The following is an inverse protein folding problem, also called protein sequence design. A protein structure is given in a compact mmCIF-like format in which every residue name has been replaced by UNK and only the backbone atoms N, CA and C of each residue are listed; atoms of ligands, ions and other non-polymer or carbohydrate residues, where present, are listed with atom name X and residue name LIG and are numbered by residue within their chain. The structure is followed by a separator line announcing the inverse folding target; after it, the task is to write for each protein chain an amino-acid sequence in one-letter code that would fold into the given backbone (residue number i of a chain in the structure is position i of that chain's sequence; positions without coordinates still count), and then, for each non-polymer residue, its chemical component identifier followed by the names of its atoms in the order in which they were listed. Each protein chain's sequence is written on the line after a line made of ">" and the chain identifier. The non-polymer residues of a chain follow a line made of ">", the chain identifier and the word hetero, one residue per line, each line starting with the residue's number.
data_IF_526207345498
#
_entry.id   IF_526207345498
#
_cell.length_a   1.000
_cell.length_b   1.000
_cell.length_c   1.000
_cell.angle_alpha   90.00
_cell.angle_beta   90.00
_cell.angle_gamma   90.00
#
_symmetry.space_group_name_H-M   'P 1'
#
loop_
_entity.id
_entity.type
_entity.pdbx_description
1 polymer ?
#
# COMPACT_ATOMS: atom_id res chain seq x y z
N UNK A 1 -26.62 -63.23 8.73
CA UNK A 1 -25.55 -62.20 8.49
C UNK A 1 -26.14 -61.26 8.35
N UNK A 2 -25.90 -60.58 9.13
CA UNK A 2 -26.17 -58.61 9.27
C UNK A 2 -25.59 -58.00 8.59
N UNK A 3 -26.28 -56.92 7.55
CA UNK A 3 -25.43 -56.41 6.36
C UNK A 3 -25.14 -55.36 7.38
N UNK A 4 -23.24 -54.84 7.10
CA UNK A 4 -22.99 -53.66 8.06
C UNK A 4 -23.34 -52.63 7.13
N UNK A 5 -24.30 -51.72 7.52
CA UNK A 5 -24.70 -50.15 6.33
C UNK A 5 -23.63 -49.61 7.05
N UNK A 6 -23.15 -49.05 5.60
CA UNK A 6 -22.03 -47.74 5.73
C UNK A 6 -23.16 -46.66 6.51
N UNK A 7 -21.86 -45.87 7.27
CA UNK A 7 -22.36 -44.77 7.85
C UNK A 7 -22.58 -43.87 6.53
N UNK A 8 -24.09 -43.14 6.92
CA UNK A 8 -24.86 -41.93 5.91
C UNK A 8 -23.25 -40.62 5.48
N UNK A 9 -23.31 -40.82 4.51
CA UNK A 9 -23.06 -39.56 3.28
C UNK A 9 -23.11 -38.48 4.22
N UNK A 10 -21.82 -37.94 5.52
CA UNK A 10 -22.27 -36.07 5.81
C UNK A 10 -21.09 -35.67 4.65
N UNK A 11 -22.42 -34.67 4.42
CA UNK A 11 -21.89 -33.93 3.13
C UNK A 11 -21.68 -32.53 4.05
N UNK A 12 -20.28 -32.06 4.32
CA UNK A 12 -19.71 -30.89 5.41
C UNK A 12 -19.85 -30.00 4.66
N UNK A 13 -20.91 -29.07 4.10
CA UNK A 13 -20.81 -27.70 3.64
C UNK A 13 -19.84 -26.50 4.10
N UNK A 14 -18.92 -26.27 4.15
CA UNK A 14 -18.20 -24.76 5.17
C UNK A 14 -18.18 -23.82 4.02
N UNK A 15 -19.51 -22.71 4.25
CA UNK A 15 -19.73 -21.52 3.88
C UNK A 15 -18.33 -20.70 4.70
N UNK A 16 -17.35 -20.20 3.68
CA UNK A 16 -16.70 -19.23 4.58
C UNK A 16 -17.35 -17.66 4.24
N UNK A 17 -18.13 -16.93 5.24
CA UNK A 17 -18.42 -15.68 5.05
C UNK A 17 -17.30 -14.71 5.70
N UNK A 18 -16.53 -14.16 4.84
CA UNK A 18 -15.42 -12.93 5.28
C UNK A 18 -16.39 -11.38 5.10
N UNK A 19 -16.92 -11.39 6.68
CA UNK A 19 -17.57 -9.85 7.37
C UNK A 19 -16.15 -9.42 7.71
N UNK A 20 -15.51 -8.14 6.98
CA UNK A 20 -14.30 -6.99 6.97
C UNK A 20 -15.24 -6.13 8.12
N UNK A 21 -15.06 -5.50 9.60
CA UNK A 21 -15.60 -4.85 10.26
C UNK A 21 -14.61 -3.85 10.27
N UNK A 22 -14.77 -2.75 9.64
CA UNK A 22 -14.06 -1.51 9.59
C UNK A 22 -14.70 -0.69 11.06
N UNK A 23 -13.68 0.01 11.93
CA UNK A 23 -13.91 1.18 12.49
C UNK A 23 -13.96 2.47 12.12
N UNK A 24 -15.27 2.91 11.10
CA UNK A 24 -15.42 3.90 11.00
C UNK A 24 -15.13 5.03 11.83
N UNK A 25 -14.66 5.44 12.94
CA UNK A 25 -14.24 6.31 13.67
C UNK A 25 -13.40 7.54 13.10
N UNK A 26 -13.48 8.60 12.76
CA UNK A 26 -12.43 9.28 12.68
C UNK A 26 -11.61 9.53 13.85
N UNK A 27 -10.60 8.75 13.84
CA UNK A 27 -9.28 8.93 15.03
C UNK A 27 -8.34 9.67 14.35
N UNK A 28 -7.28 10.12 14.71
CA UNK A 28 -6.16 10.82 14.48
C UNK A 28 -5.08 9.79 15.21
N UNK A 29 -4.46 9.01 14.62
CA UNK A 29 -3.79 7.89 15.30
C UNK A 29 -2.25 8.24 14.73
N UNK A 30 -1.36 8.92 15.82
CA UNK A 30 -0.17 9.36 15.63
C UNK A 30 1.22 7.82 15.45
N UNK A 31 0.34 6.61 16.11
CA UNK A 31 0.98 5.41 15.94
C UNK A 31 1.05 5.47 14.77
N UNK A 32 0.21 5.60 13.71
CA UNK A 32 0.24 5.28 12.08
C UNK A 32 1.94 5.71 11.88
N UNK A 33 2.47 6.75 12.03
CA UNK A 33 3.35 7.05 11.69
C UNK A 33 4.88 6.68 12.15
N UNK A 34 4.64 5.57 13.00
CA UNK A 34 5.89 4.87 13.90
C UNK A 34 5.53 3.21 12.94
N UNK A 35 4.93 3.45 12.13
CA UNK A 35 4.89 1.56 11.24
C UNK A 35 5.42 1.52 10.31
N UNK A 36 5.76 0.85 10.07
CA UNK A 36 6.58 0.48 8.74
C UNK A 36 6.14 1.40 7.43
N UNK A 37 4.96 1.20 7.11
CA UNK A 37 4.46 2.38 5.61
C UNK A 37 4.29 3.43 5.85
N UNK A 38 4.17 3.80 7.61
CA UNK A 38 4.51 5.43 8.07
C UNK A 38 5.14 6.18 7.58
N UNK A 39 6.63 5.21 8.09
CA UNK A 39 7.83 5.58 8.42
C UNK A 39 8.43 6.41 6.68
N UNK A 40 8.10 4.46 6.10
CA UNK A 40 8.32 4.61 4.58
C UNK A 40 7.72 5.80 3.71
N UNK A 41 6.19 6.44 4.18
CA UNK A 41 6.01 7.36 3.64
C UNK A 41 6.68 8.49 3.98
N UNK A 42 6.69 8.72 5.26
CA UNK A 42 7.83 9.91 6.14
C UNK A 42 9.29 10.31 5.05
N UNK A 43 9.68 9.34 5.39
CA UNK A 43 11.33 9.40 4.47
C UNK A 43 11.14 10.23 2.62
N UNK A 44 9.85 9.16 2.29
CA UNK A 44 9.45 9.75 0.63
C UNK A 44 8.97 11.08 0.88
N UNK A 45 8.36 11.85 1.39
CA UNK A 45 7.63 13.30 1.30
C UNK A 45 9.44 14.15 1.96
N UNK A 46 9.92 13.70 2.64
CA UNK A 46 10.68 14.78 3.44
C UNK A 46 12.03 14.38 1.99
N UNK A 47 12.18 13.30 1.57
CA UNK A 47 13.56 13.45 0.89
C UNK A 47 12.91 14.17 -0.15
N UNK A 48 11.85 13.61 -1.09
CA UNK A 48 10.85 14.58 -2.19
C UNK A 48 11.11 16.40 -2.14
N UNK A 49 10.51 16.95 -0.49
CA UNK A 49 11.04 17.92 -0.08
C UNK A 49 12.28 18.87 -0.40
N UNK A 50 13.16 18.00 0.03
CA UNK A 50 14.78 18.24 0.09
C UNK A 50 14.99 18.51 -0.98
N UNK A 51 15.33 17.30 -1.90
CA UNK A 51 15.14 17.07 -3.27
C UNK A 51 14.91 18.56 -4.12
N UNK A 52 13.51 18.83 -3.28
CA UNK A 52 12.92 19.70 -4.66
C UNK A 52 13.93 21.53 -4.46
N UNK A 53 14.05 21.31 -2.87
CA UNK A 53 14.09 22.47 -2.22
C UNK A 53 16.48 22.84 -2.37
N UNK A 54 16.96 21.80 -3.25
CA UNK A 54 18.16 21.62 -3.51
C UNK A 54 18.42 22.31 -5.15
N UNK A 55 17.04 21.10 -5.80
CA UNK A 55 16.88 21.66 -7.23
C UNK A 55 17.06 23.59 -7.19
N UNK A 56 15.63 24.05 -6.27
CA UNK A 56 15.65 25.01 -6.80
C UNK A 56 16.47 26.64 -6.39
N UNK A 57 17.18 25.86 -5.19
CA UNK A 57 18.58 26.56 -4.86
C UNK A 57 19.92 26.81 -5.95
N UNK A 58 19.18 26.00 -6.63
CA UNK A 58 20.71 25.95 -7.70
C UNK A 58 20.49 26.92 -8.86
N UNK A 59 21.42 27.25 -9.35
CA UNK A 59 21.37 28.27 -10.26
C UNK A 59 20.90 27.92 -11.55
N UNK A 60 21.38 26.46 -11.93
CA UNK A 60 20.58 25.78 -12.89
C UNK A 60 19.61 25.39 -12.84
N UNK A 61 18.43 25.53 -12.00
CA UNK A 61 17.27 25.65 -11.83
C UNK A 61 16.52 25.76 -13.38
N UNK A 62 17.09 26.35 -13.89
CA UNK A 62 16.48 26.99 -15.24
C UNK A 62 16.60 25.24 -16.95
N UNK A 63 17.76 24.70 -16.29
CA UNK A 63 17.45 23.55 -17.33
C UNK A 63 16.80 22.65 -17.40
N UNK A 64 16.14 22.35 -18.27
CA UNK A 64 14.69 20.86 -18.65
C UNK A 64 14.94 19.75 -17.73
N UNK A 65 16.45 19.66 -17.12
CA UNK A 65 16.70 18.43 -16.28
C UNK A 65 16.47 18.96 -15.06
N UNK A 66 16.58 20.14 -14.26
CA UNK A 66 15.99 20.34 -13.50
C UNK A 66 14.84 20.33 -12.91
N UNK A 67 14.16 20.98 -14.09
CA UNK A 67 12.68 21.26 -14.20
C UNK A 67 12.07 20.06 -14.02
N UNK A 68 12.68 19.01 -14.77
CA UNK A 68 11.86 16.95 -14.91
C UNK A 68 11.99 16.55 -13.00
N UNK A 69 12.99 16.99 -12.63
CA UNK A 69 13.04 16.53 -11.01
C UNK A 69 12.26 17.11 -10.41
N UNK A 70 12.13 19.08 -10.43
CA UNK A 70 11.19 19.52 -9.61
C UNK A 70 9.86 18.82 -9.73
N UNK A 71 9.56 18.95 -10.88
CA UNK A 71 8.14 18.20 -11.36
C UNK A 71 7.65 16.89 -10.51
N UNK A 72 8.43 16.16 -10.75
CA UNK A 72 8.36 14.78 -10.46
C UNK A 72 8.57 14.73 -8.76
N UNK A 73 8.85 15.65 -8.25
CA UNK A 73 9.20 15.79 -6.26
C UNK A 73 8.22 16.56 -6.54
N UNK A 74 7.32 17.52 -6.84
CA UNK A 74 6.14 18.22 -6.22
C UNK A 74 4.75 17.08 -6.57
N UNK A 75 4.35 16.37 -7.98
CA UNK A 75 3.97 15.61 -7.29
C UNK A 75 3.54 14.42 -6.23
N UNK A 76 5.16 13.95 -6.34
CA UNK A 76 5.44 12.94 -5.39
C UNK A 76 5.47 13.86 -3.91
N UNK A 77 5.75 14.83 -3.25
CA UNK A 77 4.96 15.23 -2.12
C UNK A 77 3.88 15.69 -1.48
N UNK A 78 2.81 16.07 -2.97
CA UNK A 78 1.66 16.56 -2.62
C UNK A 78 0.50 14.54 -2.27
N UNK A 79 1.11 13.92 -3.60
CA UNK A 79 0.26 12.36 -3.23
C UNK A 79 0.67 11.83 -2.17
N UNK A 80 1.68 11.76 -2.06
CA UNK A 80 1.87 11.35 -1.05
C UNK A 80 1.79 11.48 0.44
N UNK A 81 1.74 12.62 0.79
CA UNK A 81 1.29 13.47 1.23
C UNK A 81 -0.21 13.62 1.84
N UNK A 82 -0.84 13.50 0.79
CA UNK A 82 -2.52 13.64 0.91
C UNK A 82 -2.59 11.94 1.22
N UNK A 83 -1.91 11.35 0.76
CA UNK A 83 -2.12 9.73 1.34
C UNK A 83 -1.68 9.60 2.81
N UNK A 84 -0.23 10.28 3.18
CA UNK A 84 -0.20 10.14 4.56
C UNK A 84 -1.42 10.70 5.56
N UNK A 85 -1.52 12.22 4.65
CA UNK A 85 -3.11 12.24 5.83
C UNK A 85 -4.72 11.45 6.01
N UNK A 86 -4.66 10.52 4.81
CA UNK A 86 -5.53 10.11 4.64
C UNK A 86 -5.62 8.44 5.60
N UNK A 87 -4.21 7.99 6.01
CA UNK A 87 -3.70 7.49 7.08
C UNK A 87 -4.07 7.70 8.13
N UNK A 88 -3.35 8.87 8.58
CA UNK A 88 -3.65 9.31 9.91
C UNK A 88 -4.83 9.47 11.00
N UNK A 89 -5.39 9.91 9.67
CA UNK A 89 -7.19 10.16 9.94
C UNK A 89 -8.04 8.69 9.43
N UNK A 90 -7.42 7.62 9.49
CA UNK A 90 -8.17 6.17 9.01
C UNK A 90 -9.29 6.68 8.01
N UNK A 91 -9.29 7.53 6.79
CA UNK A 91 -10.55 7.74 6.08
C UNK A 91 -10.01 6.78 5.28
N UNK A 92 -8.72 6.33 4.89
CA UNK A 92 -8.78 5.24 3.93
C UNK A 92 -9.60 4.01 4.04
N UNK A 93 -9.97 3.53 5.76
CA UNK A 93 -11.26 2.69 6.03
C UNK A 93 -12.28 2.70 5.72
N UNK A 94 -13.17 4.72 5.85
CA UNK A 94 -13.99 4.95 5.00
C UNK A 94 -14.44 4.54 3.80
N UNK A 95 -13.41 3.90 2.89
CA UNK A 95 -13.63 4.03 1.56
C UNK A 95 -13.05 2.40 1.10
N UNK A 96 -13.20 1.85 1.87
CA UNK A 96 -12.86 0.53 1.55
C UNK A 96 -13.44 -0.46 0.26
N UNK A 97 -14.28 0.20 -0.52
CA UNK A 97 -14.58 -0.33 -1.97
C UNK A 97 -13.20 -0.08 -2.87
N UNK A 98 -12.47 1.45 -2.78
CA UNK A 98 -11.75 1.31 -3.38
C UNK A 98 -10.33 0.48 -3.43
N UNK A 99 -9.67 0.09 -4.28
CA UNK A 99 -8.41 -1.01 -3.88
C UNK A 99 -7.23 0.01 -3.71
N UNK A 100 -6.98 0.58 -3.00
CA UNK A 100 -6.19 1.40 -2.51
C UNK A 100 -4.82 0.71 -2.37
N UNK A 101 -4.39 -0.17 -1.80
CA UNK A 101 -3.32 -1.05 -2.29
C UNK A 101 -2.81 -1.15 -3.43
N UNK A 102 -3.86 -1.27 -4.57
CA UNK A 102 -2.97 -1.36 -5.82
C UNK A 102 -2.94 -0.35 -6.74
N UNK A 103 -3.55 0.87 -6.19
CA UNK A 103 -3.47 1.99 -6.79
C UNK A 103 -2.01 2.57 -6.03
N UNK A 104 -1.85 2.61 -4.95
CA UNK A 104 -0.59 3.09 -4.59
C UNK A 104 0.78 2.29 -4.78
N UNK A 105 0.65 0.69 -5.07
CA UNK A 105 1.29 -0.08 -5.58
C UNK A 105 2.18 0.61 -6.59
N UNK A 106 0.70 0.71 -7.74
CA UNK A 106 1.15 1.35 -9.30
C UNK A 106 2.00 3.18 -9.13
N UNK A 107 1.37 3.70 -8.18
CA UNK A 107 1.78 5.28 -8.14
C UNK A 107 3.49 4.82 -7.38
N UNK A 108 3.81 3.91 -6.44
CA UNK A 108 5.14 3.47 -5.72
C UNK A 108 6.12 2.98 -6.87
N UNK A 109 5.58 2.05 -7.49
CA UNK A 109 6.55 1.79 -9.11
C UNK A 109 6.68 2.27 -9.69
N UNK A 110 5.83 3.63 -10.45
CA UNK A 110 5.62 4.50 -11.17
C UNK A 110 7.01 5.33 -10.86
N UNK A 111 6.67 6.26 -9.58
CA UNK A 111 7.82 6.97 -9.11
C UNK A 111 9.30 6.44 -9.16
N UNK A 112 9.15 5.37 -8.69
CA UNK A 112 10.82 4.45 -8.37
C UNK A 112 11.59 4.30 -9.51
N UNK A 113 10.36 4.37 -10.98
CA UNK A 113 11.18 4.43 -12.11
C UNK A 113 11.63 5.90 -12.37
N UNK A 114 10.39 7.24 -11.97
CA UNK A 114 10.95 8.53 -12.13
C UNK A 114 12.13 8.85 -11.49
N UNK A 115 11.81 8.44 -10.43
CA UNK A 115 13.22 9.15 -9.63
C UNK A 115 14.46 8.40 -9.84
N UNK A 116 14.36 7.58 -9.95
CA UNK A 116 15.77 6.52 -10.79
C UNK A 116 16.29 7.67 -12.33
N UNK A 117 15.29 7.81 -12.81
CA UNK A 117 15.40 8.43 -14.19
C UNK A 117 16.36 10.60 -13.71
N UNK A 118 15.39 10.75 -12.76
CA UNK A 118 15.82 12.22 -12.37
C UNK A 118 16.74 12.25 -12.05
N UNK A 119 17.55 11.27 -10.78
CA UNK A 119 18.46 11.15 -9.91
C UNK A 119 19.56 11.01 -10.96
N UNK A 120 19.50 10.14 -12.00
CA UNK A 120 20.48 10.17 -13.06
C UNK A 120 20.74 11.54 -13.61
N UNK A 121 19.37 12.12 -14.48
CA UNK A 121 19.61 13.30 -14.75
C UNK A 121 20.40 14.25 -13.90
N UNK A 122 20.05 14.63 -12.66
CA UNK A 122 20.52 15.46 -12.07
C UNK A 122 22.02 15.14 -11.41
N UNK A 123 23.00 14.24 -11.97
CA UNK A 123 23.81 14.14 -11.69
C UNK A 123 24.77 14.62 -13.04
N UNK A 124 24.06 14.54 -14.30
CA UNK A 124 24.66 15.15 -15.12
C UNK A 124 24.54 16.85 -15.51
N UNK A 125 24.54 17.37 -14.42
CA UNK A 125 24.69 18.73 -14.69
C UNK A 125 25.75 19.52 -13.48
N UNK A 126 26.36 18.86 -13.47
CA UNK A 126 28.09 19.09 -12.86
C UNK A 126 27.82 19.87 -11.65
N UNK A 127 26.80 20.08 -11.07
CA UNK A 127 26.59 21.21 -9.66
C UNK A 127 26.58 20.74 -8.71
N UNK A 128 27.13 21.53 -7.62
CA UNK A 128 27.22 20.96 -6.45
C UNK A 128 25.76 20.60 -5.77
N UNK A 129 24.57 21.70 -5.88
CA UNK A 129 23.30 21.78 -5.61
C UNK A 129 22.63 20.45 -6.31
N UNK A 130 23.13 20.02 -7.54
CA UNK A 130 22.17 19.23 -8.01
C UNK A 130 22.66 17.17 -7.84
N UNK A 131 23.70 17.43 -7.37
CA UNK A 131 24.26 16.51 -6.78
C UNK A 131 24.19 15.87 -5.26
N UNK A 132 23.66 16.92 -4.80
CA UNK A 132 23.10 16.55 -3.30
C UNK A 132 21.69 16.07 -4.09
N UNK A 133 20.75 17.32 -4.57
CA UNK A 133 19.73 16.55 -5.14
C UNK A 133 19.36 15.13 -5.54
N UNK A 134 20.57 14.64 -6.30
CA UNK A 134 20.34 13.31 -6.83
C UNK A 134 20.65 12.34 -5.81
N UNK A 135 21.61 12.61 -4.89
CA UNK A 135 21.13 11.77 -3.73
C UNK A 135 19.98 11.61 -2.96
N UNK A 136 19.06 12.66 -2.54
CA UNK A 136 18.08 12.91 -1.72
C UNK A 136 17.05 11.56 -3.15
N UNK A 137 17.12 12.15 -4.36
CA UNK A 137 16.46 11.35 -5.17
C UNK A 137 16.71 9.94 -5.71
N UNK A 138 18.09 9.52 -5.13
CA UNK A 138 17.86 7.93 -5.05
C UNK A 138 18.03 7.87 -3.71
N UNK A 139 17.58 8.15 -2.89
CA UNK A 139 17.15 7.65 -1.65
C UNK A 139 15.53 7.60 -1.50
N UNK A 140 15.14 8.87 -2.13
CA UNK A 140 13.69 8.70 -2.38
C UNK A 140 13.30 7.65 -3.44
N UNK A 141 14.03 6.98 -4.11
CA UNK A 141 13.98 5.99 -5.42
C UNK A 141 13.95 4.48 -4.40
N UNK A 142 14.61 4.42 -3.68
CA UNK A 142 14.77 3.15 -2.73
C UNK A 142 13.70 3.03 -1.53
N UNK A 143 13.06 4.03 -0.95
CA UNK A 143 12.32 4.14 -0.21
C UNK A 143 10.38 3.99 -0.89
N UNK A 144 10.30 4.28 -2.57
CA UNK A 144 9.21 3.72 -3.14
C UNK A 144 9.66 2.60 -3.80
N UNK A 145 10.73 2.04 -3.57
CA UNK A 145 11.38 0.76 -4.30
C UNK A 145 10.76 -0.44 -3.30
N UNK A 146 10.78 -0.15 -1.90
CA UNK A 146 10.67 -0.80 -0.68
C UNK A 146 9.59 -0.58 -0.18
N UNK A 147 8.68 0.29 -0.58
CA UNK A 147 7.13 0.53 -0.17
C UNK A 147 6.35 -0.19 -1.00
N UNK A 148 6.60 -0.13 -2.66
CA UNK A 148 6.32 -1.12 -3.60
C UNK A 148 6.26 -2.90 -3.21
N UNK A 149 7.57 -2.63 -2.67
CA UNK A 149 7.65 -4.27 -2.33
C UNK A 149 6.59 -5.08 -1.34
N UNK A 150 6.71 -4.36 -0.22
CA UNK A 150 6.11 -4.67 0.37
C UNK A 150 4.16 -4.21 0.23
N UNK A 151 4.13 -3.35 -0.66
CA UNK A 151 2.52 -3.35 -1.20
C UNK A 151 2.50 -4.63 -1.96
N UNK A 152 3.07 -4.65 -2.83
CA UNK A 152 3.22 -6.37 -3.97
C UNK A 152 3.32 -7.34 -2.98
N UNK A 153 3.53 -7.51 -1.78
CA UNK A 153 4.30 -8.74 -0.79
C UNK A 153 2.51 -8.70 -0.11
N UNK A 154 1.61 -7.66 0.63
CA UNK A 154 0.60 -7.25 0.62
C UNK A 154 -0.25 -7.57 -0.27
N UNK A 155 -0.57 -7.45 -0.96
CA UNK A 155 -1.19 -7.69 -2.68
C UNK A 155 -1.47 -9.38 -2.76
N UNK A 156 -0.17 -10.00 -2.42
CA UNK A 156 -0.23 -11.17 -3.17
C UNK A 156 -0.56 -11.77 -1.82
N UNK A 157 -0.48 -11.62 -0.62
CA UNK A 157 -1.01 -12.55 0.68
C UNK A 157 -2.66 -12.00 0.43
N UNK A 158 -3.11 -11.17 0.17
CA UNK A 158 -4.35 -10.71 -0.11
C UNK A 158 -4.42 -10.17 1.02
N UNK A 159 -3.47 -9.06 1.29
CA UNK A 159 -3.50 -8.57 2.74
C UNK A 159 -4.56 -6.83 1.70
N UNK A 160 -5.33 -6.19 3.43
CA UNK A 160 -5.88 -4.93 3.22
C UNK A 160 -4.85 -4.17 2.88
N UNK A 161 -5.15 -2.66 2.39
CA UNK A 161 -4.14 -1.46 2.70
C UNK A 161 -4.00 -1.12 3.88
N UNK A 162 -5.52 -0.81 4.55
CA UNK A 162 -5.56 -0.84 6.39
C UNK A 162 -6.63 -1.55 6.80
N UNK A 163 -7.06 -2.25 8.36
CA UNK A 163 -7.81 -2.66 8.62
C UNK A 163 -7.64 -3.91 8.58
N UNK A 164 -8.39 -4.91 9.98
CA UNK A 164 -8.59 -6.11 10.06
C UNK A 164 -9.64 -7.03 8.93
N UNK A 165 -9.34 -7.53 8.09
CA UNK A 165 -10.58 -8.63 7.68
C UNK A 165 -10.78 -9.83 9.09
N UNK A 166 -11.96 -9.71 9.54
CA UNK A 166 -12.34 -10.63 10.77
C UNK A 166 -12.75 -12.04 9.71
N UNK A 167 -12.51 -12.59 9.46
CA UNK A 167 -13.09 -14.01 8.50
C UNK A 167 -13.60 -14.66 9.31
N UNK A 168 -14.83 -14.82 9.77
CA UNK A 168 -15.72 -15.67 10.63
C UNK A 168 -16.13 -16.95 9.65
N UNK A 169 -15.45 -18.02 10.08
CA UNK A 169 -15.99 -19.09 9.38
C UNK A 169 -16.90 -19.39 10.12
N UNK A 170 -18.26 -19.38 9.49
CA UNK A 170 -19.60 -20.62 10.19
C UNK A 170 -19.74 -21.69 9.37
N UNK A 171 -19.46 -22.76 10.37
CA UNK A 171 -19.66 -24.07 9.89
C UNK A 171 -20.95 -24.26 10.08
N UNK A 172 -21.64 -24.41 8.99
CA UNK A 172 -23.18 -25.30 8.75
C UNK A 172 -22.83 -26.86 8.42
N UNK A 173 -23.38 -27.20 9.29
CA UNK A 173 -23.77 -28.55 9.76
C UNK A 173 -25.29 -28.93 9.21
N UNK A 174 -25.31 -29.55 7.80
CA UNK A 174 -26.53 -29.84 6.82
C UNK A 174 -26.86 -31.74 7.77
N UNK A 175 -27.37 -32.03 8.57
CA UNK A 175 -27.96 -33.28 9.16
C UNK A 175 -28.82 -33.22 8.50
N UNK A 176 -29.09 -34.69 7.44
CA UNK A 176 -30.14 -35.56 6.38
C UNK A 176 -31.13 -35.94 7.72
N UNK A 177 -32.58 -35.62 7.00
CA UNK A 177 -33.30 -36.23 7.52
C UNK A 177 -33.22 -37.79 7.79
N UNK A 178 -33.58 -38.62 9.30
CA UNK A 178 -33.19 -39.71 8.95
C UNK A 178 -34.24 -40.65 8.27
N UNK A 179 -33.89 -41.89 7.50
CA UNK A 179 -34.99 -42.30 6.20
C UNK A 179 -36.31 -42.44 7.25
N UNK A 180 -37.29 -42.35 6.34
CA UNK A 180 -38.89 -42.15 7.13
C UNK A 180 -38.70 -44.10 7.03
N UNK A 181 -38.78 -44.75 8.30
CA UNK A 181 -38.83 -46.28 8.09
C UNK A 181 -40.84 -46.26 7.80
N UNK A 182 -40.73 -46.40 6.93
CA UNK A 182 -42.36 -46.75 6.31
C UNK A 182 -42.53 -48.38 6.61
N UNK A 183 -43.98 -48.40 7.31
CA UNK A 183 -44.64 -49.28 7.75
C UNK A 183 -44.32 -51.08 7.69
#
# INVERSE_FOLDING_TARGET
>A
MAEVGFPGQHTTTTTVTSNTVVQTNLRFDPLYLKTIPGILKLIQVVSSLVGFICIQASVASWYGKSVFFSWISMIAFWFTGILLGLYLFHMVEKFYKIPWLKMEFGFCALWTFFYLLAAILAVTVHVDANSAAAFFGFVAMFAYAADAYLKWRAWRSGGLAQGTRVVSKQTTSVESPPPREGY
#
